data_IF_213242327761
#
_entry.id   IF_213242327761
#
_cell.length_a   1.000
_cell.length_b   1.000
_cell.length_c   1.000
_cell.angle_alpha   90.00
_cell.angle_beta   90.00
_cell.angle_gamma   90.00
#
_symmetry.space_group_name_H-M   'P 1'
#
loop_
_entity.id
_entity.type
_entity.pdbx_description
1 polymer ?
#
# COMPACT_ATOMS: atom_id res chain seq x y z
N UNK A 1 21.64 -10.20 14.67
CA UNK A 1 21.40 -10.06 13.29
C UNK A 1 22.31 -8.45 13.06
N UNK A 2 22.71 -8.07 11.60
CA UNK A 2 23.40 -7.11 11.71
C UNK A 2 21.93 -5.90 10.51
N UNK A 3 21.31 -4.88 11.74
CA UNK A 3 20.12 -4.28 11.05
C UNK A 3 20.33 -3.85 9.59
N UNK A 4 19.70 -4.31 8.87
CA UNK A 4 19.34 -3.92 6.98
C UNK A 4 19.17 -2.90 7.38
N UNK A 5 19.96 -1.86 7.24
CA UNK A 5 19.56 -0.04 6.51
C UNK A 5 19.12 -0.01 5.49
N UNK A 6 18.30 0.42 5.18
CA UNK A 6 17.29 1.49 3.73
C UNK A 6 17.10 2.21 3.44
N UNK A 7 18.12 2.74 2.77
CA UNK A 7 18.09 4.27 1.81
C UNK A 7 17.06 4.43 0.67
N UNK A 8 16.45 5.81 0.22
CA UNK A 8 15.95 6.00 -0.73
C UNK A 8 16.49 6.74 -1.82
N UNK A 9 16.85 6.23 -3.36
CA UNK A 9 17.12 7.28 -4.14
C UNK A 9 16.26 7.11 -5.46
N UNK A 10 15.68 8.23 -5.96
CA UNK A 10 15.15 8.26 -6.80
C UNK A 10 15.80 7.72 -8.35
N UNK A 11 14.62 7.18 -9.06
CA UNK A 11 15.38 6.14 -10.50
C UNK A 11 16.32 6.82 -11.29
N UNK A 12 16.26 8.13 -11.40
CA UNK A 12 17.24 8.72 -11.89
C UNK A 12 18.40 9.12 -11.70
N UNK A 13 18.71 8.50 -10.27
CA UNK A 13 20.15 8.63 -9.45
C UNK A 13 20.52 7.09 -9.24
N UNK A 14 19.85 6.48 -10.01
CA UNK A 14 20.70 4.97 -10.37
C UNK A 14 21.08 5.06 -11.86
N UNK A 15 22.22 4.25 -12.06
CA UNK A 15 23.19 3.82 -13.42
C UNK A 15 22.81 2.32 -13.12
N UNK A 16 24.32 2.25 -14.88
CA UNK A 16 24.60 0.91 -14.70
C UNK A 16 25.17 -0.11 -13.63
N UNK A 17 25.77 0.86 -12.79
CA UNK A 17 27.05 0.34 -12.22
C UNK A 17 27.04 1.21 -10.67
N UNK A 18 26.79 2.54 -10.42
CA UNK A 18 26.26 3.16 -9.84
C UNK A 18 25.00 3.70 -8.80
N UNK A 19 25.25 4.26 -8.06
CA UNK A 19 23.84 5.55 -6.71
C UNK A 19 24.52 6.48 -6.71
N UNK A 20 24.02 7.51 -6.49
CA UNK A 20 24.15 8.75 -5.75
C UNK A 20 22.87 8.90 -4.81
N UNK A 21 23.33 9.38 -3.57
CA UNK A 21 22.03 9.51 -2.77
C UNK A 21 22.75 10.84 -2.10
N UNK A 22 21.96 11.99 -2.18
CA UNK A 22 22.16 13.22 -1.84
C UNK A 22 20.75 13.78 -0.62
N UNK A 23 20.68 15.00 -0.41
CA UNK A 23 19.60 15.79 0.72
C UNK A 23 19.37 15.39 2.17
N UNK A 24 18.48 14.61 2.54
CA UNK A 24 18.46 14.32 3.76
C UNK A 24 18.92 12.71 3.63
N UNK A 25 18.90 11.63 3.00
CA UNK A 25 19.15 10.65 2.53
C UNK A 25 20.71 10.58 2.77
N UNK A 26 21.88 11.49 2.02
CA UNK A 26 23.28 11.98 2.63
C UNK A 26 23.13 12.09 3.83
N UNK A 27 22.69 12.76 4.50
CA UNK A 27 22.48 13.22 5.55
C UNK A 27 22.48 12.51 6.85
N UNK A 28 21.26 11.87 6.49
CA UNK A 28 20.91 10.80 7.37
C UNK A 28 22.17 9.63 7.39
N UNK A 29 22.47 9.46 6.15
CA UNK A 29 23.73 8.29 6.05
C UNK A 29 24.99 8.79 7.15
N UNK A 30 25.37 9.98 6.55
CA UNK A 30 26.72 10.66 6.94
C UNK A 30 26.63 10.79 8.89
N UNK A 31 25.55 11.74 9.18
CA UNK A 31 25.83 12.33 10.25
C UNK A 31 24.82 11.55 11.72
N UNK A 32 23.44 11.02 10.87
CA UNK A 32 23.30 10.47 12.10
C UNK A 32 23.40 8.92 11.97
N UNK A 33 23.76 7.87 11.08
CA UNK A 33 23.72 6.89 11.20
C UNK A 33 25.69 6.20 10.60
N UNK A 34 26.79 7.59 10.97
CA UNK A 34 28.38 7.25 10.54
C UNK A 34 29.04 6.93 9.71
N UNK A 35 28.03 6.27 8.70
CA UNK A 35 28.70 5.42 7.80
C UNK A 35 30.15 5.80 7.00
N UNK A 36 30.98 5.08 6.56
CA UNK A 36 32.18 5.14 5.82
C UNK A 36 32.32 4.92 4.79
N UNK A 37 33.26 5.32 3.53
CA UNK A 37 33.90 4.42 2.95
C UNK A 37 34.07 2.98 3.08
N UNK A 38 33.64 2.03 1.90
CA UNK A 38 33.24 0.85 2.10
C UNK A 38 32.26 0.24 2.95
N UNK A 39 31.49 0.42 3.79
CA UNK A 39 30.32 0.27 4.46
C UNK A 39 29.43 -0.32 3.10
N UNK A 40 28.71 -0.89 2.99
CA UNK A 40 27.53 -1.56 2.68
C UNK A 40 26.45 -1.22 2.79
N UNK A 41 25.66 -0.77 1.88
CA UNK A 41 23.80 -0.43 2.36
C UNK A 41 23.17 -1.07 1.41
N UNK A 42 21.51 -0.94 1.11
CA UNK A 42 20.87 -1.39 0.62
C UNK A 42 19.78 -0.15 0.26
N UNK A 43 19.94 0.16 -1.20
CA UNK A 43 19.33 1.78 -1.31
C UNK A 43 18.54 0.82 -2.82
N UNK A 44 17.00 1.46 -2.46
CA UNK A 44 16.12 1.37 -3.21
C UNK A 44 14.67 2.38 -3.73
N UNK A 45 14.61 2.37 -5.05
CA UNK A 45 14.48 3.14 -5.97
C UNK A 45 12.54 3.80 -5.69
N UNK A 46 12.08 2.79 -4.65
CA UNK A 46 10.83 2.96 -4.52
C UNK A 46 9.63 2.66 -5.17
N UNK A 47 10.14 1.96 -6.91
CA UNK A 47 9.96 0.90 -7.66
C UNK A 47 9.88 -0.05 -8.09
N UNK A 48 10.57 -0.60 -6.92
CA UNK A 48 10.65 -2.27 -6.57
C UNK A 48 12.32 -2.79 -7.00
N UNK A 49 13.41 -1.83 -7.27
CA UNK A 49 14.62 -2.31 -7.46
C UNK A 49 15.11 -1.63 -6.23
N UNK A 50 15.97 -3.05 -5.70
CA UNK A 50 16.62 -2.74 -4.35
C UNK A 50 18.37 -2.86 -4.73
N UNK A 51 18.90 -2.34 -4.01
CA UNK A 51 20.24 -2.62 -4.63
C UNK A 51 21.55 -2.52 -3.42
N UNK A 52 21.83 -3.67 -3.20
CA UNK A 52 23.09 -3.77 -1.80
C UNK A 52 24.10 -3.12 -2.73
N UNK A 53 24.77 -2.21 -2.10
CA UNK A 53 26.01 -1.35 -2.71
C UNK A 53 26.79 -1.03 -1.68
N UNK A 54 28.05 -0.65 -2.15
CA UNK A 54 28.97 -0.51 -1.54
C UNK A 54 29.25 1.00 -1.60
N UNK A 55 29.65 1.59 -0.58
CA UNK A 55 29.54 3.27 -0.17
C UNK A 55 31.57 3.37 -0.92
N UNK A 56 31.33 4.33 -2.16
CA UNK A 56 32.80 4.58 -2.80
C UNK A 56 33.35 5.86 -2.29
N UNK A 57 32.58 6.96 -2.34
CA UNK A 57 32.71 8.36 -1.90
C UNK A 57 31.45 8.77 -0.83
N UNK A 58 32.17 9.69 0.40
CA UNK A 58 31.13 10.68 0.57
C UNK A 58 31.72 11.92 0.33
N UNK A 59 31.02 12.71 -0.19
CA UNK A 59 31.07 14.16 -0.76
C UNK A 59 30.66 15.02 0.88
N UNK A 60 31.00 16.55 0.01
CA UNK A 60 29.96 17.34 1.42
C UNK A 60 28.24 17.23 1.38
N UNK A 61 28.34 17.09 0.28
CA UNK A 61 26.75 17.17 -0.17
C UNK A 61 26.13 15.76 -0.66
N UNK A 62 26.78 15.01 -1.06
CA UNK A 62 26.20 13.78 -1.82
C UNK A 62 27.00 12.65 -1.22
N UNK A 63 26.42 11.43 -1.52
CA UNK A 63 27.57 10.12 -1.50
C UNK A 63 27.38 9.04 -2.44
N UNK A 64 28.38 8.87 -3.49
CA UNK A 64 28.44 7.99 -4.33
C UNK A 64 28.59 6.35 -3.61
N UNK A 65 28.09 5.61 -4.36
CA UNK A 65 27.98 4.47 -4.07
C UNK A 65 28.17 3.25 -5.25
N UNK A 66 28.80 1.97 -5.04
CA UNK A 66 28.99 1.18 -6.29
C UNK A 66 28.31 0.45 -5.73
N UNK A 67 27.13 -0.33 -7.11
CA UNK A 67 26.32 -0.94 -7.33
C UNK A 67 26.82 -2.50 -7.09
N UNK A 68 26.67 -3.22 -6.25
CA UNK A 68 26.76 -4.71 -5.87
C UNK A 68 26.24 -5.52 -6.75
N UNK A 69 24.84 -5.36 -6.20
CA UNK A 69 24.14 -6.52 -6.52
C UNK A 69 22.66 -6.02 -6.68
N UNK A 70 22.06 -5.96 -7.79
CA UNK A 70 20.53 -5.94 -8.03
C UNK A 70 19.56 -6.82 -7.65
N UNK A 71 18.31 -6.43 -6.92
CA UNK A 71 17.11 -7.36 -6.58
C UNK A 71 15.83 -6.70 -6.86
N UNK A 72 14.69 -7.53 -7.47
CA UNK A 72 13.21 -6.56 -7.78
C UNK A 72 12.34 -6.94 -6.54
N UNK A 73 11.61 -6.61 -6.20
CA UNK A 73 10.33 -6.54 -5.04
C UNK A 73 10.79 -7.22 -3.87
N UNK A 74 11.71 -6.41 -3.63
CA UNK A 74 12.29 -7.06 -2.17
C UNK A 74 11.72 -6.35 -0.95
N UNK A 75 11.15 -7.13 -0.43
CA UNK A 75 10.14 -6.92 1.06
C UNK A 75 8.63 -7.02 0.54
N UNK A 76 8.47 -7.54 -0.71
CA UNK A 76 6.64 -7.12 -1.07
C UNK A 76 6.43 -8.43 -1.40
N UNK A 77 4.82 -8.27 -1.10
CA UNK A 77 3.72 -9.46 -1.27
C UNK A 77 3.43 -10.18 -2.39
N UNK A 78 3.28 -10.81 -2.71
CA UNK A 78 2.52 -11.45 -3.88
C UNK A 78 1.25 -10.73 -4.43
N UNK A 79 0.77 -10.82 -3.30
CA UNK A 79 -1.14 -10.31 -3.65
C UNK A 79 -0.52 -8.70 -3.31
N UNK A 80 -1.11 -7.72 -4.25
CA UNK A 80 -0.91 -6.14 -4.47
C UNK A 80 -1.97 -5.77 -4.13
N UNK A 81 -2.49 -5.41 -2.85
CA UNK A 81 -3.63 -4.98 -1.76
C UNK A 81 -3.60 -3.52 -1.83
N UNK A 82 -4.92 -3.00 -2.31
CA UNK A 82 -5.12 -2.12 -2.09
C UNK A 82 -6.65 -1.87 -1.08
N UNK A 83 -5.76 -0.74 -0.12
CA UNK A 83 -6.69 -0.58 0.77
C UNK A 83 -7.62 1.01 0.49
N UNK A 84 -8.51 0.99 0.43
CA UNK A 84 -9.81 2.21 0.26
C UNK A 84 -10.61 2.35 1.57
N UNK A 85 -10.29 3.46 2.26
CA UNK A 85 -10.62 3.90 3.55
C UNK A 85 -11.04 4.94 3.60
N UNK A 86 -12.43 4.90 4.20
CA UNK A 86 -12.69 6.49 4.59
C UNK A 86 -11.21 7.35 5.52
N UNK A 87 -11.50 8.55 5.29
CA UNK A 87 -10.29 8.96 6.27
C UNK A 87 -11.06 9.52 7.58
N UNK A 88 -10.38 8.72 8.40
CA UNK A 88 -11.18 8.86 9.79
C UNK A 88 -10.33 10.35 10.82
N UNK A 89 -11.31 11.40 11.72
CA UNK A 89 -10.69 12.36 12.34
C UNK A 89 -9.29 12.32 12.54
N UNK A 90 -8.63 13.40 12.77
CA UNK A 90 -7.32 13.99 12.93
C UNK A 90 -6.21 13.21 12.35
N UNK A 91 -5.31 12.92 12.59
CA UNK A 91 -4.11 11.94 12.16
C UNK A 91 -3.73 10.62 12.33
N UNK A 92 -5.05 9.74 12.28
CA UNK A 92 -5.47 8.64 12.19
C UNK A 92 -5.16 7.57 10.87
N UNK A 93 -5.45 8.51 9.96
CA UNK A 93 -4.89 7.65 8.59
C UNK A 93 -3.52 7.98 7.83
N UNK A 94 -2.54 9.10 9.00
CA UNK A 94 -1.15 8.77 8.89
C UNK A 94 -1.04 7.59 9.48
N UNK A 95 -1.19 7.26 10.96
CA UNK A 95 -1.42 6.04 11.61
C UNK A 95 -1.19 4.86 10.50
N UNK A 96 -2.36 4.88 9.53
CA UNK A 96 -3.13 3.81 8.82
C UNK A 96 -1.50 3.58 7.86
N UNK A 97 -1.76 5.20 7.10
CA UNK A 97 -0.74 4.93 6.17
C UNK A 97 0.55 4.22 6.88
N UNK A 98 1.40 4.79 7.72
CA UNK A 98 2.42 3.73 8.30
C UNK A 98 2.61 2.62 8.73
N UNK A 99 1.32 1.88 9.23
CA UNK A 99 1.52 0.61 10.00
C UNK A 99 1.03 -0.35 8.64
N UNK A 100 -0.25 0.18 7.79
CA UNK A 100 0.04 -0.61 6.39
C UNK A 100 0.66 -0.94 5.56
N UNK A 101 1.41 0.32 5.35
CA UNK A 101 2.55 -0.08 4.49
C UNK A 101 3.61 -1.11 4.90
N UNK A 102 4.26 -0.92 6.42
CA UNK A 102 4.70 -2.21 6.90
C UNK A 102 4.05 -3.40 7.01
N UNK A 103 2.83 -3.49 6.98
CA UNK A 103 2.37 -5.11 6.88
C UNK A 103 2.35 -5.56 5.56
N UNK A 104 2.12 -4.53 3.94
CA UNK A 104 2.55 -4.89 2.97
C UNK A 104 1.82 -4.69 2.07
N UNK A 105 0.85 -3.38 2.04
CA UNK A 105 0.15 -2.89 1.53
C UNK A 105 0.31 -1.95 0.77
N UNK A 106 -0.19 -2.54 -0.67
CA UNK A 106 0.79 -2.01 -2.16
C UNK A 106 0.31 -0.41 -2.65
N UNK A 107 -1.34 -0.08 -2.11
CA UNK A 107 -2.12 0.99 -2.70
C UNK A 107 -3.12 2.21 -1.65
N UNK A 108 -3.11 3.14 -1.57
CA UNK A 108 -3.99 3.67 -0.51
C UNK A 108 -5.20 4.63 -1.11
N UNK A 109 -6.28 4.48 -1.02
CA UNK A 109 -7.52 5.18 -1.70
C UNK A 109 -7.82 5.93 -0.66
N UNK A 110 -7.62 7.04 -0.20
CA UNK A 110 -8.89 7.80 0.07
C UNK A 110 -10.51 8.02 0.29
N UNK A 111 -11.02 7.22 0.49
CA UNK A 111 -12.74 7.26 0.08
C UNK A 111 -13.49 8.13 0.94
N UNK A 112 -14.64 8.63 -0.04
CA UNK A 112 -15.43 9.72 0.57
C UNK A 112 -16.85 8.77 0.36
N UNK A 113 -17.18 8.50 1.47
CA UNK A 113 -18.18 8.17 1.62
C UNK A 113 -19.39 9.01 2.27
N UNK A 114 -20.73 8.61 2.08
CA UNK A 114 -21.91 8.72 2.45
C UNK A 114 -21.85 9.54 3.73
N UNK A 115 -21.41 8.97 4.55
CA UNK A 115 -21.50 9.53 5.99
C UNK A 115 -19.92 9.85 6.61
N UNK A 116 -18.72 10.20 5.51
CA UNK A 116 -17.64 10.81 5.81
C UNK A 116 -17.89 11.91 6.44
N UNK A 117 -17.00 12.13 7.57
CA UNK A 117 -16.78 13.82 8.54
C UNK A 117 -15.85 14.37 8.23
N UNK A 118 -14.73 13.70 7.11
CA UNK A 118 -13.35 14.65 6.69
C UNK A 118 -13.52 14.24 5.38
N UNK A 119 -13.50 15.14 5.24
CA UNK A 119 -12.91 15.75 3.38
C UNK A 119 -11.35 15.71 3.28
N UNK A 120 -10.14 14.90 3.08
CA UNK A 120 -8.91 15.92 2.56
C UNK A 120 -8.58 16.90 2.04
N UNK A 121 -7.92 17.90 2.92
CA UNK A 121 -8.00 18.99 2.46
C UNK A 121 -6.54 18.86 1.24
N UNK A 122 -6.42 19.35 0.64
CA UNK A 122 -4.90 19.60 -0.74
C UNK A 122 -3.45 19.37 0.35
N UNK A 123 -2.19 19.17 -0.60
CA UNK A 123 -1.06 18.66 0.90
C UNK A 123 -1.35 17.40 1.47
N UNK A 124 -2.31 17.08 1.94
CA UNK A 124 -2.67 15.75 2.51
C UNK A 124 -2.01 14.42 1.65
N UNK A 125 -2.08 14.07 0.61
CA UNK A 125 -1.50 13.36 -0.26
C UNK A 125 0.20 13.51 -0.25
N UNK A 126 0.61 15.09 -0.18
CA UNK A 126 2.20 15.00 0.03
C UNK A 126 2.51 14.38 1.30
N UNK A 127 1.99 15.01 2.32
CA UNK A 127 2.48 14.13 3.87
C UNK A 127 2.00 12.58 3.51
N UNK A 128 1.40 11.80 3.42
CA UNK A 128 1.17 10.67 3.43
C UNK A 128 1.82 9.57 2.30
N UNK A 129 2.43 10.26 1.04
CA UNK A 129 3.38 9.50 0.72
C UNK A 129 4.67 9.80 0.85
N UNK A 130 5.27 10.62 1.96
CA UNK A 130 6.32 10.71 2.89
C UNK A 130 6.41 9.71 3.69
N UNK A 131 4.91 9.86 4.51
CA UNK A 131 5.14 8.32 5.36
C UNK A 131 5.19 7.50 4.83
N UNK A 132 4.64 7.59 3.88
CA UNK A 132 4.77 5.68 3.02
C UNK A 132 5.94 5.59 2.98
N UNK A 133 7.01 6.77 2.08
CA UNK A 133 8.28 6.67 2.06
C UNK A 133 9.11 5.93 3.01
N UNK A 134 8.83 6.75 4.09
CA UNK A 134 9.35 6.49 5.22
C UNK A 134 9.40 4.71 5.99
N UNK A 135 7.85 4.58 5.85
CA UNK A 135 7.50 3.26 6.21
C UNK A 135 7.74 1.90 5.44
N UNK A 136 8.40 2.31 4.43
CA UNK A 136 8.64 1.28 3.08
C UNK A 136 10.08 0.70 3.24
N UNK A 137 10.96 2.31 3.82
CA UNK A 137 12.45 2.03 3.82
C UNK A 137 12.79 0.87 5.54
N UNK A 138 11.67 1.65 6.30
CA UNK A 138 11.86 1.30 7.57
C UNK A 138 11.59 -0.64 7.34
N UNK A 139 10.43 -0.72 6.68
CA UNK A 139 9.70 -2.53 6.74
C UNK A 139 10.60 -3.33 5.76
N UNK A 140 11.42 -2.49 5.42
CA UNK A 140 13.09 -3.03 4.41
C UNK A 140 11.92 -3.37 2.71
N UNK A 141 11.15 -2.73 2.74
CA UNK A 141 10.05 -3.02 1.39
C UNK A 141 11.14 -1.92 0.42
N UNK A 142 10.94 -2.68 -0.95
CA UNK A 142 11.40 -1.99 -2.29
C UNK A 142 10.06 -1.31 -2.99
N UNK A 143 9.47 -1.13 -2.58
CA UNK A 143 7.90 -0.45 -3.77
C UNK A 143 7.31 0.69 -2.52
N UNK A 144 7.29 2.03 -2.80
CA UNK A 144 6.48 2.85 -2.07
C UNK A 144 5.22 2.49 -2.38
N UNK A 145 4.16 2.57 -1.30
CA UNK A 145 2.59 2.53 -2.00
C UNK A 145 2.29 3.74 -2.30
N UNK A 146 1.28 3.54 -3.55
CA UNK A 146 0.65 4.59 -4.46
C UNK A 146 -0.44 5.06 -3.35
N UNK A 147 -0.63 6.45 -3.36
CA UNK A 147 -1.80 6.75 -3.09
C UNK A 147 -2.64 8.13 -3.69
N UNK A 148 -3.77 7.65 -3.89
CA UNK A 148 -4.63 8.31 -5.08
C UNK A 148 -5.22 9.63 -4.17
N UNK A 149 -6.08 10.56 -5.25
CA UNK A 149 -6.50 11.74 -4.94
C UNK A 149 -7.91 10.85 -4.31
N UNK A 150 -8.42 11.84 -3.60
CA UNK A 150 -10.02 11.16 -2.92
C UNK A 150 -10.55 10.60 -3.89
N UNK A 151 -11.49 9.46 -3.36
CA UNK A 151 -12.44 8.76 -4.48
C UNK A 151 -13.78 8.65 -3.88
N UNK A 152 -14.74 8.92 -4.67
CA UNK A 152 -16.35 8.54 -4.25
C UNK A 152 -16.26 7.38 -4.21
N UNK A 153 -17.11 7.01 -3.18
CA UNK A 153 -17.82 5.33 -3.02
C UNK A 153 -17.97 4.49 -3.77
N UNK A 154 -18.94 5.41 -4.83
CA UNK A 154 -19.53 4.47 -6.04
C UNK A 154 -18.78 4.67 -7.42
N UNK A 155 -17.74 5.61 -7.27
CA UNK A 155 -16.68 5.55 -8.43
C UNK A 155 -16.40 4.31 -8.34
N UNK A 156 -15.38 3.83 -7.26
CA UNK A 156 -14.78 2.93 -6.40
C UNK A 156 -15.60 1.47 -6.65
N UNK A 157 -16.50 1.54 -6.41
CA UNK A 157 -17.35 0.24 -6.75
C UNK A 157 -17.71 -0.03 -8.38
N UNK A 158 -17.88 0.94 -9.27
CA UNK A 158 -17.59 0.60 -10.36
C UNK A 158 -16.50 0.45 -11.26
N UNK A 159 -15.32 0.72 -10.67
CA UNK A 159 -13.90 0.60 -10.71
C UNK A 159 -14.09 -1.14 -9.88
N UNK A 160 -14.52 -1.19 -9.12
CA UNK A 160 -14.17 -2.87 -8.43
C UNK A 160 -14.93 -3.87 -9.21
N UNK A 161 -15.61 -3.51 -10.07
CA UNK A 161 -17.42 -4.25 -10.12
C UNK A 161 -16.62 -5.58 -10.75
N UNK A 162 -16.82 -6.93 -10.09
CA UNK A 162 -16.58 -7.85 -10.56
C UNK A 162 -17.60 -8.99 -11.20
N UNK A 163 -18.62 -8.34 -11.44
CA UNK A 163 -20.20 -8.79 -12.07
C UNK A 163 -19.36 -8.57 -13.67
N UNK A 164 -19.84 -10.03 -14.81
CA UNK A 164 -19.13 -10.33 -15.82
C UNK A 164 -19.91 -9.13 -16.68
N UNK A 165 -19.01 -8.00 -17.69
CA UNK A 165 -20.19 -7.04 -18.56
C UNK A 165 -21.01 -8.33 -19.15
N UNK A 166 -21.84 -7.76 -19.05
CA UNK A 166 -23.19 -8.55 -20.32
C UNK A 166 -22.68 -7.77 -21.13
N UNK A 167 -22.11 -8.67 -22.41
CA UNK A 167 -21.50 -8.50 -23.46
C UNK A 167 -22.41 -7.98 -24.56
N UNK A 168 -22.99 -6.43 -24.15
CA UNK A 168 -23.39 -5.96 -25.60
C UNK A 168 -22.20 -6.21 -26.74
N UNK A 169 -22.56 -6.76 -27.71
CA UNK A 169 -21.66 -7.22 -29.06
C UNK A 169 -20.86 -5.95 -29.64
N UNK A 170 -19.49 -5.65 -29.24
CA UNK A 170 -19.45 -4.72 -30.14
C UNK A 170 -18.21 -3.76 -28.66
N UNK A 171 -18.30 -4.12 -27.61
CA UNK A 171 -17.28 -3.50 -26.46
C UNK A 171 -16.07 -4.35 -26.54
N UNK A 172 -15.08 -4.45 -26.50
CA UNK A 172 -14.04 -4.89 -25.93
C UNK A 172 -13.93 -4.66 -24.29
N UNK A 173 -13.87 -6.26 -23.94
CA UNK A 173 -14.04 -6.27 -22.33
C UNK A 173 -13.06 -5.55 -21.27
N UNK A 174 -13.70 -5.09 -20.55
CA UNK A 174 -13.27 -4.07 -19.82
C UNK A 174 -12.58 -5.14 -19.09
N UNK A 175 -11.34 -5.09 -18.78
CA UNK A 175 -10.27 -5.49 -18.08
C UNK A 175 -10.58 -5.16 -16.60
N UNK A 176 -11.06 -6.34 -15.93
CA UNK A 176 -11.03 -6.51 -14.51
C UNK A 176 -9.73 -5.68 -13.55
N UNK A 177 -10.09 -4.49 -13.31
CA UNK A 177 -9.43 -3.99 -11.98
C UNK A 177 -8.57 -4.85 -10.85
N UNK A 178 -9.61 -5.18 -10.81
CA UNK A 178 -9.65 -6.35 -9.46
C UNK A 178 -9.41 -7.79 -9.48
N UNK A 179 -8.88 -8.62 -9.08
CA UNK A 179 -9.53 -10.07 -8.64
C UNK A 179 -9.98 -10.72 -7.75
N UNK A 180 -10.36 -9.48 -6.67
CA UNK A 180 -11.18 -10.02 -5.71
C UNK A 180 -11.28 -8.72 -5.26
N UNK A 181 -12.85 -8.16 -4.42
CA UNK A 181 -12.71 -6.75 -3.89
C UNK A 181 -13.58 -6.88 -2.58
N UNK A 182 -13.65 -6.84 -1.38
CA UNK A 182 -14.14 -6.92 -0.31
C UNK A 182 -14.12 -5.41 0.00
N UNK A 183 -15.35 -5.67 1.42
CA UNK A 183 -16.35 -4.65 2.06
C UNK A 183 -16.60 -5.20 3.22
N UNK A 184 -15.61 -4.21 4.13
CA UNK A 184 -15.68 -4.81 5.27
C UNK A 184 -17.19 -4.21 6.43
N UNK A 185 -17.90 -5.09 7.10
CA UNK A 185 -19.14 -4.66 7.31
C UNK A 185 -19.66 -5.85 8.73
N UNK A 186 -20.66 -4.73 9.39
CA UNK A 186 -20.40 -5.61 10.75
C UNK A 186 -21.79 -6.73 10.67
N UNK A 187 -21.91 -7.83 11.37
CA UNK A 187 -22.72 -8.97 11.17
C UNK A 187 -21.90 -9.89 9.58
N UNK A 188 -21.54 -10.18 8.82
CA UNK A 188 -21.44 -10.39 7.93
C UNK A 188 -20.34 -11.57 8.35
N UNK A 189 -20.75 -12.66 7.61
CA UNK A 189 -19.80 -13.89 8.09
C UNK A 189 -17.97 -14.22 6.99
N UNK A 190 -16.99 -13.88 7.26
CA UNK A 190 -15.60 -14.55 7.03
C UNK A 190 -15.98 -15.36 5.47
N UNK A 191 -15.43 -14.72 4.11
CA UNK A 191 -15.11 -15.15 3.25
C UNK A 191 -14.13 -15.88 2.69
N UNK A 192 -12.91 -15.12 3.66
CA UNK A 192 -11.79 -15.46 3.12
C UNK A 192 -11.36 -16.92 3.02
N UNK A 193 -11.87 -17.86 3.74
CA UNK A 193 -11.58 -19.71 3.45
C UNK A 193 -12.00 -20.29 1.50
N UNK A 194 -13.38 -19.68 1.45
CA UNK A 194 -13.41 -19.41 0.22
C UNK A 194 -13.07 -18.82 -1.12
N UNK A 195 -12.89 -17.69 -0.74
CA UNK A 195 -12.22 -16.58 -1.80
C UNK A 195 -11.00 -17.47 -1.68
N UNK A 196 -9.85 -17.69 -0.87
CA UNK A 196 -8.90 -18.32 -1.31
C UNK A 196 -9.32 -19.80 -1.97
N UNK A 197 -9.52 -20.39 -1.78
CA UNK A 197 -9.59 -21.31 -2.80
C UNK A 197 -10.26 -21.32 -4.08
N UNK A 198 -11.06 -20.02 -4.57
CA UNK A 198 -11.68 -19.53 -5.85
C UNK A 198 -10.61 -18.90 -6.67
N UNK A 199 -9.54 -18.32 -5.63
CA UNK A 199 -8.66 -17.59 -6.41
C UNK A 199 -7.45 -17.69 -5.58
N UNK A 200 -7.04 -19.09 -6.38
CA UNK A 200 -5.61 -19.75 -5.06
C UNK A 200 -3.78 -18.44 -5.47
N UNK A 201 -4.61 -18.06 -6.65
CA UNK A 201 -3.26 -16.87 -6.97
C UNK A 201 -3.42 -15.43 -7.29
N UNK A 202 -4.47 -14.67 -6.75
CA UNK A 202 -4.57 -13.43 -6.75
C UNK A 202 -3.35 -12.41 -7.11
N UNK A 203 -3.42 -11.38 -7.96
CA UNK A 203 -2.20 -10.29 -8.04
C UNK A 203 -3.17 -9.32 -7.48
N UNK A 204 -4.02 -9.00 -7.50
CA UNK A 204 -4.93 -7.44 -7.45
C UNK A 204 -6.19 -7.77 -6.35
N UNK A 205 -5.62 -7.30 -4.99
CA UNK A 205 -7.10 -7.51 -4.20
C UNK A 205 -7.43 -5.60 -4.17
N UNK A 206 -8.36 -5.60 -3.40
CA UNK A 206 -9.30 -4.54 -2.87
C UNK A 206 -9.72 -4.54 -1.74
N UNK A 207 -9.60 -4.09 -0.80
CA UNK A 207 -10.01 -4.10 0.66
C UNK A 207 -11.14 -2.74 1.15
N UNK A 208 -12.40 -2.60 1.68
CA UNK A 208 -13.30 -1.56 1.61
C UNK A 208 -13.83 -0.91 2.91
N UNK A 209 -13.09 0.08 3.59
CA UNK A 209 -13.29 0.35 5.14
C UNK A 209 -13.95 1.45 5.05
N UNK A 210 -15.12 1.27 5.77
CA UNK A 210 -15.97 2.58 5.77
C UNK A 210 -15.71 3.65 6.93
N UNK A 211 -16.44 4.67 6.94
CA UNK A 211 -16.40 5.70 8.08
C UNK A 211 -16.94 5.25 9.72
N UNK A 212 -16.45 6.21 10.79
CA UNK A 212 -17.37 5.52 12.00
C UNK A 212 -18.50 5.75 12.14
N UNK A 213 -19.66 6.22 10.72
CA UNK A 213 -20.68 6.11 10.93
C UNK A 213 -21.33 5.12 10.40
N UNK A 214 -20.32 4.60 9.52
CA UNK A 214 -20.54 3.14 9.14
C UNK A 214 -20.87 3.52 6.97
N UNK A 215 -21.42 2.54 6.27
CA UNK A 215 -22.00 2.60 5.13
C UNK A 215 -23.46 3.17 4.81
N UNK A 216 -23.89 4.04 4.20
CA UNK A 216 -25.65 4.10 3.83
C UNK A 216 -25.91 2.51 3.32
N UNK A 217 -27.10 2.68 3.30
CA UNK A 217 -27.98 1.76 2.65
C UNK A 217 -28.38 1.79 0.93
N UNK A 218 -27.96 2.94 0.85
CA UNK A 218 -27.56 2.97 -0.73
C UNK A 218 -26.21 2.61 -1.36
N UNK A 219 -25.43 2.76 -0.36
CA UNK A 219 -23.94 2.25 -0.36
C UNK A 219 -23.80 0.96 -0.56
N UNK A 220 -24.31 0.07 0.14
CA UNK A 220 -24.52 -1.25 0.28
C UNK A 220 -25.29 -1.76 -0.23
N UNK A 221 -26.14 -1.37 -1.15
CA UNK A 221 -26.37 -1.82 -2.01
C UNK A 221 -25.66 -1.58 -3.67
N UNK A 222 -25.35 -0.54 -4.00
CA UNK A 222 -24.02 -0.28 -4.48
C UNK A 222 -23.44 -1.31 -5.02
N UNK A 223 -22.22 -1.51 -3.55
CA UNK A 223 -21.60 -2.33 -3.33
C UNK A 223 -22.20 -4.42 -3.68
N UNK A 224 -23.19 -4.06 -3.24
CA UNK A 224 -23.97 -5.78 -3.86
C UNK A 224 -23.82 -5.57 -4.97
N UNK A 225 -24.50 -4.61 -6.02
CA UNK A 225 -24.70 -4.77 -7.28
C UNK A 225 -23.23 -4.52 -8.02
N UNK A 226 -22.48 -4.15 -7.74
CA UNK A 226 -21.20 -4.39 -8.07
C UNK A 226 -20.41 -5.62 -7.89
N UNK A 227 -21.13 -6.67 -6.81
CA UNK A 227 -20.28 -7.73 -6.90
C UNK A 227 -19.35 -7.81 -5.99
N UNK A 228 -19.31 -6.43 -5.55
CA UNK A 228 -18.32 -6.60 -3.98
C UNK A 228 -18.82 -7.61 -2.81
N UNK A 229 -17.61 -8.24 -1.89
CA UNK A 229 -17.83 -9.16 -0.82
C UNK A 229 -17.68 -8.39 0.28
N UNK A 230 -19.16 -8.81 0.91
CA UNK A 230 -18.89 -8.69 2.56
C UNK A 230 -18.49 -9.36 3.40
N UNK A 231 -17.06 -8.53 4.37
CA UNK A 231 -16.35 -9.43 4.85
C UNK A 231 -16.05 -9.07 6.67
N UNK A 232 -16.90 -10.21 7.24
CA UNK A 232 -16.79 -10.21 8.86
C UNK A 232 -15.13 -9.99 9.09
N UNK A 233 -15.16 -9.02 10.25
CA UNK A 233 -13.97 -9.46 10.85
C UNK A 233 -14.12 -9.86 12.74
N UNK A 234 -15.21 -10.42 12.86
CA UNK A 234 -15.95 -10.98 14.19
C UNK A 234 -16.92 -10.27 15.05
N UNK A 235 -16.69 -10.27 16.04
CA UNK A 235 -18.38 -9.65 16.71
C UNK A 235 -17.55 -8.17 17.30
N UNK A 236 -16.58 -7.62 18.00
CA UNK A 236 -16.09 -6.59 17.96
C UNK A 236 -16.01 -5.36 17.81
N UNK A 237 -16.75 -4.18 17.40
CA UNK A 237 -16.91 -2.92 17.11
C UNK A 237 -15.27 -2.60 17.01
N UNK A 238 -14.75 -2.24 15.56
CA UNK A 238 -13.30 -1.82 15.38
C UNK A 238 -13.49 -0.36 15.01
N UNK A 239 -12.56 0.64 15.27
CA UNK A 239 -12.42 1.89 15.37
C UNK A 239 -11.94 1.78 14.02
N UNK A 240 -12.14 2.78 12.82
CA UNK A 240 -11.77 2.60 11.59
C UNK A 240 -10.50 2.56 11.23
N UNK A 241 -9.47 3.11 11.53
CA UNK A 241 -7.92 2.71 11.45
C UNK A 241 -7.52 1.70 12.29
N UNK A 242 -8.23 0.62 12.79
CA UNK A 242 -8.02 -0.67 13.65
C UNK A 242 -8.20 -1.22 12.50
N UNK A 243 -9.75 -1.16 11.79
CA UNK A 243 -10.55 -2.34 10.90
C UNK A 243 -9.39 -2.15 9.79
N UNK A 244 -9.21 -1.09 8.90
CA UNK A 244 -8.33 -1.14 8.12
C UNK A 244 -6.98 -2.19 8.11
N UNK A 245 -6.51 -2.32 9.48
CA UNK A 245 -4.93 -2.77 9.61
C UNK A 245 -5.35 -4.23 9.80
N UNK A 246 -6.58 -4.85 10.52
CA UNK A 246 -6.62 -5.83 10.82
C UNK A 246 -7.60 -6.78 9.23
N UNK A 247 -7.87 -5.88 8.39
CA UNK A 247 -8.22 -6.66 7.35
C UNK A 247 -7.64 -6.85 6.60
N UNK A 248 -6.11 -5.87 6.58
CA UNK A 248 -5.10 -6.14 5.67
C UNK A 248 -3.92 -7.53 5.92
N UNK A 249 -4.21 -7.21 7.41
CA UNK A 249 -3.79 -8.79 8.15
C UNK A 249 -4.27 -9.63 7.87
N UNK A 250 -5.37 -9.81 8.34
CA UNK A 250 -6.72 -10.78 7.24
C UNK A 250 -6.10 -11.77 6.10
N UNK A 251 -6.06 -10.45 5.31
CA UNK A 251 -6.04 -10.96 3.97
C UNK A 251 -5.12 -11.48 3.38
N UNK A 252 -4.09 -10.52 4.08
CA UNK A 252 -2.58 -10.88 3.43
C UNK A 252 -2.13 -12.30 4.14
N UNK A 253 -2.68 -12.39 5.76
CA UNK A 253 -2.29 -14.06 5.85
C UNK A 253 -3.17 -14.78 5.64
N UNK A 254 -4.34 -14.49 4.90
CA UNK A 254 -4.74 -15.91 4.34
C UNK A 254 -4.76 -16.35 2.69
N UNK A 255 -3.56 -15.38 2.15
CA UNK A 255 -2.79 -15.81 1.26
C UNK A 255 -1.48 -16.31 1.28
N UNK A 256 -1.19 -16.03 2.71
CA UNK A 256 0.14 -16.86 2.97
C UNK A 256 1.47 -15.73 3.38
N UNK A 257 0.86 -14.19 2.84
CA UNK A 257 2.36 -13.45 2.59
C UNK A 257 2.83 -12.80 4.24
N UNK A 258 2.00 -13.64 5.37
CA UNK A 258 2.84 -12.73 6.66
C UNK A 258 2.86 -14.57 7.80
N UNK A 259 3.12 -15.59 6.46
CA UNK A 259 3.80 -16.27 7.38
C UNK A 259 5.61 -16.76 8.02
#
# INVERSE_FOLDING_TARGET
MSRREFFYAPPENFTVDSITLAGDEHAHLVRVLHHKAGDRVTVVDGAGLAAESEISEIGKTVTHLRLIKKMRRLGEPFVHLTLAQAVPKGNRFDWVIEKATEIGVSAFIPLLCERSEVTPGAGKNERWRRLALAAMKQSCRSVCPAISDPVMFGALCRRASTLPATFSAGQSGRLREFDFALLAHEGSSDPLPQLVSRTPQPRLGLVIIGPEGGFSESELQIAREAGIIFFGMGPRRLRAETAGLAAAIKILSAFGELS
#
